data_IF_342452880384
#
_entry.id   IF_342452880384
#
_cell.length_a   1.000
_cell.length_b   1.000
_cell.length_c   1.000
_cell.angle_alpha   90.00
_cell.angle_beta   90.00
_cell.angle_gamma   90.00
#
_symmetry.space_group_name_H-M   'P 1'
#
loop_
_entity.id
_entity.type
_entity.pdbx_description
1 polymer ?
#
# COMPACT_ATOMS: atom_id res chain seq x y z
N UNK A 1 66.49 20.36 35.21
CA UNK A 1 67.78 20.85 35.17
C UNK A 1 67.61 21.82 35.66
N UNK A 2 67.74 21.68 37.38
CA UNK A 2 67.84 22.76 38.76
C UNK A 2 69.13 23.57 38.57
N UNK A 3 68.72 25.63 38.34
CA UNK A 3 69.48 26.46 39.19
C UNK A 3 68.67 26.91 39.69
N UNK A 4 68.44 27.12 41.20
CA UNK A 4 68.97 28.18 42.16
C UNK A 4 69.54 29.44 41.83
N UNK A 5 68.08 30.13 42.61
CA UNK A 5 68.80 31.20 44.04
C UNK A 5 69.06 32.38 43.65
N UNK A 6 68.35 33.41 44.27
CA UNK A 6 68.90 35.04 44.47
C UNK A 6 68.37 35.71 45.00
N UNK A 7 68.36 35.51 46.75
CA UNK A 7 68.09 36.82 47.17
C UNK A 7 68.33 37.72 47.62
N UNK A 8 67.77 38.70 47.83
CA UNK A 8 67.64 40.26 48.22
C UNK A 8 66.88 41.13 48.88
N UNK A 9 67.42 41.37 50.47
CA UNK A 9 66.43 41.91 51.09
C UNK A 9 66.91 43.24 50.78
N UNK A 10 66.48 44.03 50.75
CA UNK A 10 66.82 45.59 51.21
C UNK A 10 65.29 46.36 51.27
N UNK A 11 64.49 46.61 52.57
CA UNK A 11 64.46 47.57 53.43
C UNK A 11 63.85 48.78 53.09
N UNK A 12 62.57 49.16 53.53
CA UNK A 12 62.28 50.53 53.85
C UNK A 12 61.95 51.50 52.51
N UNK A 13 60.28 51.92 52.87
CA UNK A 13 59.95 53.12 52.84
C UNK A 13 58.87 53.16 53.14
N UNK A 14 58.56 54.02 54.09
CA UNK A 14 56.64 53.88 54.76
C UNK A 14 55.89 54.79 53.57
N UNK A 15 55.26 54.28 52.45
CA UNK A 15 54.65 55.16 51.56
C UNK A 15 53.99 54.05 50.90
N UNK A 16 52.79 52.14 51.35
CA UNK A 16 52.14 52.08 50.96
C UNK A 16 51.01 51.77 51.84
N UNK A 17 50.69 52.96 52.27
CA UNK A 17 49.29 53.16 53.04
C UNK A 17 48.43 54.85 52.07
N UNK A 18 48.79 54.78 51.53
CA UNK A 18 47.84 55.77 50.63
C UNK A 18 47.82 55.95 49.10
N UNK A 19 48.41 54.93 48.31
CA UNK A 19 47.89 54.67 47.04
C UNK A 19 47.26 53.75 46.88
N UNK A 20 46.53 52.75 47.68
CA UNK A 20 45.63 51.61 47.34
C UNK A 20 44.92 52.37 47.66
N UNK A 21 44.34 53.04 48.53
CA UNK A 21 42.84 53.94 48.23
C UNK A 21 42.23 54.52 47.15
N UNK A 22 42.93 55.10 46.56
CA UNK A 22 42.91 55.63 45.35
C UNK A 22 42.58 54.88 44.20
N UNK A 23 43.11 53.66 44.18
CA UNK A 23 42.99 52.55 42.87
C UNK A 23 41.60 51.85 42.87
N UNK A 24 40.92 51.73 44.49
CA UNK A 24 39.71 50.99 44.45
C UNK A 24 38.82 52.32 43.92
N UNK A 25 38.98 53.34 44.49
CA UNK A 25 37.27 54.52 43.93
C UNK A 25 37.64 54.53 42.82
N UNK A 26 37.78 54.06 41.02
CA UNK A 26 38.07 54.43 40.08
C UNK A 26 37.28 53.07 39.64
N UNK A 27 37.37 51.87 39.85
CA UNK A 27 37.09 50.97 39.54
C UNK A 27 35.22 50.43 39.45
N UNK A 28 34.47 51.49 40.30
CA UNK A 28 32.89 51.65 40.41
C UNK A 28 32.33 52.16 39.34
N UNK A 29 33.14 52.86 38.47
CA UNK A 29 32.35 53.84 37.94
C UNK A 29 31.95 53.54 36.20
N UNK A 30 32.51 51.99 36.03
CA UNK A 30 31.66 51.74 34.89
C UNK A 30 30.88 50.22 35.28
N UNK A 31 30.10 50.17 36.35
CA UNK A 31 28.79 49.58 36.87
C UNK A 31 27.83 49.84 35.72
N UNK A 32 27.83 48.86 34.42
CA UNK A 32 27.57 48.88 33.22
C UNK A 32 25.80 49.27 34.06
N UNK A 33 25.23 50.25 33.06
CA UNK A 33 24.04 50.82 33.45
C UNK A 33 23.47 49.62 32.66
N UNK A 34 23.12 48.78 33.29
CA UNK A 34 21.91 47.43 33.42
C UNK A 34 20.80 48.52 32.58
N UNK A 35 20.31 48.94 31.38
CA UNK A 35 19.47 49.46 30.76
C UNK A 35 17.80 48.68 31.43
N UNK A 36 17.41 49.45 32.57
CA UNK A 36 15.94 49.01 33.12
C UNK A 36 15.21 49.71 32.67
N UNK A 37 14.97 48.63 31.25
CA UNK A 37 13.41 48.71 30.83
C UNK A 37 12.58 48.19 31.48
N UNK A 38 11.17 49.51 31.92
CA UNK A 38 10.64 49.06 32.67
C UNK A 38 9.73 48.56 31.23
N UNK A 39 9.21 47.43 31.87
CA UNK A 39 7.95 46.60 30.76
C UNK A 39 6.73 46.49 31.33
N UNK A 40 5.78 47.42 30.79
CA UNK A 40 4.29 47.31 31.95
C UNK A 40 3.83 45.98 31.62
N UNK A 41 3.14 45.67 32.62
CA UNK A 41 2.26 44.29 32.99
C UNK A 41 1.29 44.33 32.31
N UNK A 42 1.15 43.68 31.09
CA UNK A 42 -0.36 43.67 30.72
C UNK A 42 -1.36 42.93 31.17
N UNK A 43 -1.81 42.97 32.17
CA UNK A 43 -2.62 41.73 32.99
C UNK A 43 -3.94 41.11 32.10
N UNK A 44 -4.40 42.43 31.50
CA UNK A 44 -5.69 41.59 30.55
C UNK A 44 -5.52 41.07 29.20
N UNK A 45 -4.08 40.76 28.70
CA UNK A 45 -4.19 39.51 28.05
C UNK A 45 -4.30 38.26 28.64
N UNK A 46 -4.52 38.52 29.85
CA UNK A 46 -4.41 36.87 30.48
C UNK A 46 -5.99 36.94 31.17
N UNK A 47 -6.74 37.85 31.13
CA UNK A 47 -7.74 38.11 32.02
C UNK A 47 -8.84 37.26 31.22
N UNK A 48 -9.06 35.88 30.03
CA UNK A 48 -9.54 35.16 29.68
C UNK A 48 -9.70 33.90 29.88
N UNK A 49 -10.59 33.22 30.01
CA UNK A 49 -10.53 31.88 30.28
C UNK A 49 -10.04 31.38 28.39
N UNK A 50 -8.87 30.34 28.33
CA UNK A 50 -9.04 29.78 26.95
C UNK A 50 -9.94 29.17 26.40
N UNK A 51 -10.33 29.02 25.06
CA UNK A 51 -11.38 28.05 24.57
C UNK A 51 -10.57 27.19 23.75
N UNK A 52 -10.94 25.48 23.47
CA UNK A 52 -10.37 24.52 22.84
C UNK A 52 -9.88 25.66 21.45
N UNK A 53 -8.95 25.43 20.90
CA UNK A 53 -8.58 25.74 19.07
C UNK A 53 -9.29 24.59 18.21
N UNK A 54 -10.03 25.61 17.62
CA UNK A 54 -10.34 24.95 16.07
C UNK A 54 -9.52 24.30 14.79
N UNK A 55 -10.05 22.90 14.49
CA UNK A 55 -9.03 22.58 13.24
C UNK A 55 -8.22 23.98 12.71
N UNK A 56 -9.29 24.61 12.32
CA UNK A 56 -8.07 25.95 11.42
C UNK A 56 -7.51 26.80 12.33
N UNK A 57 -7.54 27.03 13.43
CA UNK A 57 -6.67 27.62 14.19
C UNK A 57 -5.58 26.72 14.11
N UNK A 58 -5.80 25.31 14.66
CA UNK A 58 -4.16 24.34 14.74
C UNK A 58 -3.59 24.50 13.25
N UNK A 59 -4.07 24.62 12.06
CA UNK A 59 -4.07 24.54 10.56
C UNK A 59 -3.26 25.68 10.93
N UNK A 60 -2.52 26.95 11.41
CA UNK A 60 -2.07 27.92 11.65
C UNK A 60 -0.66 27.72 11.21
N UNK A 61 -0.41 26.77 12.33
CA UNK A 61 0.91 26.26 12.75
C UNK A 61 1.21 24.72 12.40
N UNK A 62 0.22 23.99 12.62
CA UNK A 62 0.60 22.57 12.01
C UNK A 62 -0.30 22.59 10.30
N UNK A 63 0.44 23.23 9.27
CA UNK A 63 -0.27 23.24 7.99
C UNK A 63 0.35 22.02 7.07
N UNK A 64 1.68 21.45 7.35
CA UNK A 64 1.61 20.13 7.08
C UNK A 64 0.84 18.88 7.36
N UNK A 65 0.34 18.82 8.86
CA UNK A 65 -0.79 17.70 9.39
C UNK A 65 -2.08 17.96 8.44
N UNK A 66 -2.17 19.51 8.53
CA UNK A 66 -3.90 19.96 8.20
C UNK A 66 -3.77 19.62 6.17
N UNK A 67 -2.90 19.73 5.93
CA UNK A 67 -2.51 19.02 4.27
C UNK A 67 -2.37 18.01 4.21
N UNK A 68 -2.06 17.16 4.87
CA UNK A 68 -1.90 15.40 5.01
C UNK A 68 -3.15 15.18 5.27
N UNK A 69 -4.16 15.72 6.05
CA UNK A 69 -5.47 15.33 6.41
C UNK A 69 -6.37 15.51 5.63
N UNK A 70 -6.23 16.40 4.80
CA UNK A 70 -7.34 16.94 3.66
C UNK A 70 -6.66 16.01 2.38
N UNK A 71 -5.75 16.02 2.35
CA UNK A 71 -5.62 15.31 1.41
C UNK A 71 -5.88 13.61 1.31
N UNK A 72 -5.31 13.01 2.32
CA UNK A 72 -5.33 11.51 2.53
C UNK A 72 -5.97 11.07 4.02
N UNK A 73 -6.76 12.09 4.41
CA UNK A 73 -6.76 11.50 6.04
C UNK A 73 -8.17 10.53 6.19
N UNK A 74 -8.62 10.60 4.95
CA UNK A 74 -9.99 9.39 5.37
C UNK A 74 -10.84 10.03 6.62
N UNK A 75 -10.87 9.08 7.39
CA UNK A 75 -11.75 9.50 8.37
C UNK A 75 -11.47 10.59 9.68
N UNK A 76 -10.06 10.08 9.39
CA UNK A 76 -9.67 11.14 11.02
C UNK A 76 -9.75 12.42 10.54
N UNK A 77 -10.46 13.02 10.03
CA UNK A 77 -10.96 14.44 9.54
C UNK A 77 -11.86 15.00 10.54
N UNK A 78 -11.63 14.65 11.81
CA UNK A 78 -12.07 15.42 12.69
C UNK A 78 -11.79 16.21 14.00
N UNK A 79 -12.12 16.81 14.95
CA UNK A 79 -11.10 17.67 15.76
C UNK A 79 -10.33 16.83 16.25
N UNK A 80 -9.05 18.25 16.20
CA UNK A 80 -7.61 17.50 16.94
C UNK A 80 -8.24 17.08 18.39
N UNK A 81 -8.57 17.78 18.70
CA UNK A 81 -8.75 17.55 20.52
C UNK A 81 -9.26 16.30 21.05
N UNK A 82 -10.35 15.75 19.93
CA UNK A 82 -11.00 14.51 19.88
C UNK A 82 -9.61 13.18 20.37
N UNK A 83 -8.37 13.57 19.60
CA UNK A 83 -7.66 12.17 20.20
C UNK A 83 -6.54 13.14 20.81
N UNK A 84 -5.76 14.58 20.80
CA UNK A 84 -4.89 15.09 21.48
C UNK A 84 -5.86 16.13 22.55
N UNK A 85 -5.38 15.35 23.73
CA UNK A 85 -5.96 15.53 25.06
C UNK A 85 -4.92 16.80 25.67
N UNK A 86 -3.49 16.49 25.36
CA UNK A 86 -2.52 17.36 25.85
C UNK A 86 -1.79 17.75 24.65
N UNK A 87 -2.06 18.78 24.20
CA UNK A 87 -1.66 19.71 23.51
C UNK A 87 -0.03 21.03 23.70
N UNK A 88 0.88 20.77 23.02
CA UNK A 88 2.66 21.48 23.28
C UNK A 88 3.00 21.21 24.84
N UNK A 89 2.95 19.84 24.99
CA UNK A 89 2.90 19.29 26.36
C UNK A 89 4.49 18.42 26.00
N UNK A 90 4.90 18.37 24.91
CA UNK A 90 6.20 17.47 24.65
C UNK A 90 6.97 17.98 25.25
N UNK A 91 7.96 17.45 26.00
CA UNK A 91 9.43 18.19 26.44
C UNK A 91 10.92 17.07 25.96
N UNK A 92 11.76 17.45 24.59
CA UNK A 92 12.73 16.49 24.55
C UNK A 92 13.62 15.95 26.06
N UNK A 93 13.95 16.78 26.82
CA UNK A 93 14.54 16.77 28.06
C UNK A 93 14.03 15.73 29.00
N UNK A 94 12.71 15.37 28.64
CA UNK A 94 11.76 14.24 29.62
C UNK A 94 11.14 13.37 28.58
N UNK A 95 11.70 13.13 27.80
CA UNK A 95 11.40 12.15 26.42
C UNK A 95 10.33 11.56 26.69
N UNK A 96 9.26 12.57 26.37
CA UNK A 96 7.67 11.84 27.39
C UNK A 96 6.67 11.94 25.65
N UNK A 97 7.28 11.71 24.96
CA UNK A 97 6.71 11.23 23.49
C UNK A 97 5.61 10.06 23.61
N UNK A 98 5.99 9.08 23.74
CA UNK A 98 5.22 7.84 24.00
C UNK A 98 3.84 8.10 25.22
N UNK A 99 4.11 9.07 26.09
CA UNK A 99 3.17 8.87 26.94
C UNK A 99 1.87 9.89 26.84
N UNK A 100 2.44 10.88 26.08
CA UNK A 100 1.65 12.02 25.50
C UNK A 100 0.74 11.81 23.97
N UNK A 101 1.06 10.89 23.11
CA UNK A 101 1.12 10.33 21.61
C UNK A 101 -0.27 9.60 22.29
N UNK A 102 -1.64 9.87 21.46
CA UNK A 102 -2.66 9.07 21.78
C UNK A 102 -2.57 8.03 21.29
N UNK A 103 -3.78 7.01 22.41
CA UNK A 103 -3.45 5.27 21.77
C UNK A 103 -4.53 5.27 20.70
N UNK A 104 -4.32 4.48 19.69
CA UNK A 104 -5.36 3.51 18.54
C UNK A 104 -6.24 2.77 19.22
N UNK A 105 -5.99 2.17 19.95
CA UNK A 105 -6.87 1.81 20.93
C UNK A 105 -7.92 2.45 22.08
N UNK A 106 -7.74 3.58 21.71
CA UNK A 106 -8.78 4.49 22.62
C UNK A 106 -10.42 4.37 21.67
N UNK A 107 -10.38 4.40 20.31
CA UNK A 107 -11.04 4.31 19.13
C UNK A 107 -11.45 3.00 18.18
N UNK A 108 -10.16 2.18 18.48
CA UNK A 108 -10.01 1.21 16.63
C UNK A 108 -9.98 0.04 17.90
N UNK A 109 -10.68 -1.02 17.65
CA UNK A 109 -10.23 -2.60 18.22
C UNK A 109 -9.00 -2.93 17.41
N UNK A 110 -8.85 -4.51 17.81
CA UNK A 110 -8.11 -5.01 16.86
C UNK A 110 -7.91 -5.77 14.97
N UNK A 111 -8.24 -4.64 14.45
CA UNK A 111 -8.80 -4.45 12.92
C UNK A 111 -7.78 -5.17 12.07
N UNK A 112 -6.61 -5.38 12.52
CA UNK A 112 -6.15 -6.43 11.44
C UNK A 112 -6.03 -8.07 12.66
N UNK A 113 -6.63 -8.07 13.30
CA UNK A 113 -6.76 -9.25 13.89
C UNK A 113 -5.45 -8.89 15.40
N UNK A 114 -5.46 -10.24 16.44
CA UNK A 114 -5.12 -10.30 17.36
C UNK A 114 -3.64 -10.09 17.75
N UNK A 115 -2.63 -10.27 16.29
CA UNK A 115 -1.29 -10.69 16.33
C UNK A 115 -0.55 -9.53 15.81
N UNK A 116 -1.57 -8.31 15.19
CA UNK A 116 -1.07 -7.13 14.80
C UNK A 116 -1.50 -5.64 15.21
N UNK A 117 -1.21 -5.56 16.62
CA UNK A 117 -1.60 -4.27 18.03
C UNK A 117 -0.71 -3.38 18.02
N UNK A 118 0.78 -3.40 16.95
CA UNK A 118 1.79 -2.75 17.07
C UNK A 118 1.20 -1.74 15.76
N UNK A 119 0.39 -0.78 16.26
CA UNK A 119 -0.04 -0.19 15.00
C UNK A 119 1.03 0.85 14.38
N UNK A 120 1.74 1.53 15.13
CA UNK A 120 3.16 2.20 14.36
C UNK A 120 4.25 1.64 13.92
N UNK A 121 4.39 0.73 14.15
CA UNK A 121 5.24 -0.11 13.10
C UNK A 121 4.94 -0.63 11.55
N UNK A 122 3.89 -0.18 10.95
CA UNK A 122 3.68 -0.06 9.67
C UNK A 122 2.60 1.44 9.52
N UNK A 123 1.99 1.73 10.28
CA UNK A 123 1.25 2.98 10.34
C UNK A 123 2.47 4.23 11.09
N UNK A 124 3.43 4.89 10.08
CA UNK A 124 4.17 5.84 10.54
C UNK A 124 3.59 6.72 10.64
N UNK A 125 1.89 7.34 9.88
CA UNK A 125 1.36 8.42 10.15
C UNK A 125 0.28 8.27 10.55
N UNK A 126 -0.66 8.78 12.16
CA UNK A 126 -1.75 8.44 12.20
C UNK A 126 -2.42 9.37 11.63
N UNK A 127 -2.26 10.23 11.33
CA UNK A 127 -3.41 11.31 10.32
C UNK A 127 -3.26 10.54 9.19
N UNK A 128 -2.88 10.08 8.49
CA UNK A 128 -2.63 9.47 7.40
C UNK A 128 -2.89 7.85 7.40
N UNK A 129 -4.09 7.09 8.36
CA UNK A 129 -3.29 5.77 8.68
C UNK A 129 -3.44 5.07 7.30
N UNK A 130 -3.91 5.33 6.09
CA UNK A 130 -4.21 4.30 5.27
C UNK A 130 -2.90 4.65 3.92
N UNK A 131 -2.21 5.14 4.32
CA UNK A 131 -0.98 5.55 3.63
C UNK A 131 0.30 4.76 4.27
N UNK A 132 0.67 3.44 3.88
CA UNK A 132 1.08 2.20 4.28
C UNK A 132 2.70 1.92 3.47
N UNK A 133 3.63 2.19 4.05
CA UNK A 133 4.94 1.91 3.25
C UNK A 133 5.21 0.06 3.23
N UNK A 134 5.90 -0.08 2.26
CA UNK A 134 6.27 -1.51 1.86
C UNK A 134 7.51 -1.56 2.64
N UNK A 135 7.15 -1.97 4.34
CA UNK A 135 8.57 -2.06 4.87
C UNK A 135 8.44 -3.33 4.91
N UNK A 136 9.77 -3.66 5.18
CA UNK A 136 10.70 -4.90 5.22
C UNK A 136 9.49 -6.08 5.53
N UNK A 137 9.29 -5.64 6.88
CA UNK A 137 8.34 -5.98 7.90
C UNK A 137 6.82 -6.85 7.28
N UNK A 138 6.57 -5.67 6.38
CA UNK A 138 4.74 -6.02 5.48
C UNK A 138 5.45 -6.83 4.19
N UNK A 139 6.61 -6.81 4.01
CA UNK A 139 6.72 -7.48 2.86
C UNK A 139 7.17 -8.53 2.95
N UNK A 140 7.39 -8.77 3.89
CA UNK A 140 7.64 -10.43 4.68
C UNK A 140 5.98 -11.59 5.30
N UNK A 141 5.68 -10.42 5.40
CA UNK A 141 3.91 -11.13 6.39
C UNK A 141 3.31 -10.89 5.57
N UNK A 142 2.86 -10.43 4.12
CA UNK A 142 1.83 -10.81 2.93
C UNK A 142 0.79 -11.88 3.27
N UNK A 143 1.43 -13.51 3.30
CA UNK A 143 0.63 -14.46 3.64
C UNK A 143 -0.11 -14.82 5.34
N UNK A 144 0.55 -14.21 6.11
CA UNK A 144 -0.24 -13.95 7.35
C UNK A 144 -1.54 -13.68 7.12
N UNK A 145 -2.22 -12.04 6.50
CA UNK A 145 -3.56 -11.69 6.25
C UNK A 145 -3.81 -12.50 4.45
N UNK A 146 -3.19 -12.71 3.43
CA UNK A 146 -3.28 -12.84 2.09
C UNK A 146 -3.18 -14.89 1.91
N UNK A 147 -3.86 -15.65 2.84
CA UNK A 147 -3.25 -16.95 2.66
C UNK A 147 -3.72 -17.37 1.32
N UNK A 148 -4.62 -17.08 0.55
CA UNK A 148 -5.02 -17.80 -0.58
C UNK A 148 -4.14 -17.77 -1.20
N UNK A 149 -3.83 -15.92 -1.73
CA UNK A 149 -2.80 -15.87 -2.89
C UNK A 149 -1.83 -16.58 -2.81
N UNK A 150 -0.78 -16.88 -1.49
CA UNK A 150 -0.08 -17.59 -1.43
C UNK A 150 -0.39 -18.91 -1.87
N UNK A 151 -1.22 -19.99 -1.19
CA UNK A 151 -1.13 -21.16 -1.25
C UNK A 151 -1.85 -21.33 -3.07
N UNK A 152 -2.48 -19.96 -3.60
CA UNK A 152 -3.08 -19.98 -4.89
C UNK A 152 -1.26 -20.10 -5.97
N UNK A 153 -0.45 -19.53 -5.34
CA UNK A 153 0.74 -19.30 -6.55
C UNK A 153 1.53 -20.97 -6.36
N UNK A 154 1.62 -21.07 -5.09
CA UNK A 154 2.10 -22.72 -4.83
C UNK A 154 1.18 -23.49 -5.48
N UNK A 155 0.23 -23.91 -5.28
CA UNK A 155 -0.72 -24.82 -5.76
C UNK A 155 -0.83 -24.71 -7.37
N UNK A 156 -0.86 -23.85 -8.23
CA UNK A 156 -0.78 -23.52 -9.50
C UNK A 156 0.53 -22.48 -10.29
N UNK A 157 1.57 -23.73 -9.99
CA UNK A 157 2.73 -23.01 -10.05
C UNK A 157 3.01 -22.19 -11.85
N UNK A 158 3.48 -21.08 -11.75
CA UNK A 158 3.51 -19.81 -13.53
C UNK A 158 4.76 -19.22 -12.80
N UNK A 159 4.88 -18.53 -14.03
CA UNK A 159 6.19 -17.03 -14.34
C UNK A 159 5.81 -16.40 -12.47
N UNK A 160 4.31 -16.26 -12.59
CA UNK A 160 4.08 -15.14 -11.14
C UNK A 160 4.56 -16.09 -9.81
N UNK A 161 4.82 -17.41 -10.00
CA UNK A 161 5.28 -17.83 -8.78
C UNK A 161 6.88 -17.31 -8.43
N UNK A 162 7.58 -16.68 -9.57
CA UNK A 162 9.01 -17.00 -9.05
C UNK A 162 8.99 -15.43 -8.77
N UNK A 163 7.86 -14.39 -8.60
CA UNK A 163 8.02 -12.66 -8.31
C UNK A 163 7.58 -12.99 -6.98
N UNK A 164 8.27 -12.06 -6.15
CA UNK A 164 7.64 -11.72 -4.41
C UNK A 164 6.85 -10.62 -4.76
N UNK A 165 5.50 -10.73 -3.71
CA UNK A 165 4.39 -10.01 -3.84
C UNK A 165 4.28 -8.63 -4.14
N UNK A 166 5.69 -8.31 -3.47
CA UNK A 166 6.14 -6.66 -3.72
C UNK A 166 6.11 -6.09 -5.14
N UNK A 167 6.94 -6.94 -6.03
CA UNK A 167 7.10 -6.51 -7.48
C UNK A 167 5.76 -6.43 -7.77
N UNK A 168 4.77 -6.98 -7.88
CA UNK A 168 3.22 -6.52 -8.67
C UNK A 168 2.74 -5.30 -7.31
N UNK A 169 2.81 -5.64 -6.17
CA UNK A 169 1.96 -4.87 -4.98
C UNK A 169 3.01 -4.05 -4.64
N UNK A 170 2.98 -2.68 -5.08
CA UNK A 170 4.15 -1.83 -4.67
C UNK A 170 3.83 -0.83 -3.44
N UNK A 171 2.30 -1.10 -2.92
CA UNK A 171 1.53 -0.60 -1.78
C UNK A 171 0.82 -1.69 -0.98
N UNK A 172 0.72 -1.34 0.10
CA UNK A 172 -0.87 -1.80 0.87
C UNK A 172 -1.71 -1.85 0.48
N UNK A 173 -2.71 -2.66 0.18
CA UNK A 173 -3.99 -2.52 -0.75
C UNK A 173 -3.84 -2.12 -2.30
N UNK A 174 -2.61 -1.98 -3.05
CA UNK A 174 -2.48 -1.37 -4.38
C UNK A 174 -3.02 -2.91 -5.40
N UNK A 175 -3.43 -2.73 -5.74
CA UNK A 175 -4.28 -3.75 -7.20
C UNK A 175 -3.31 -3.45 -8.07
N UNK A 176 -2.48 -3.47 -8.65
CA UNK A 176 -2.12 -3.72 -10.09
C UNK A 176 -2.43 -3.78 -11.46
N UNK A 177 -2.27 -2.98 -11.92
CA UNK A 177 -3.13 -3.39 -13.83
C UNK A 177 -2.29 -4.36 -14.69
N UNK A 178 -2.89 -5.37 -15.16
CA UNK A 178 -2.29 -6.18 -15.97
C UNK A 178 -1.37 -5.71 -16.50
N UNK A 179 -1.72 -4.60 -17.36
CA UNK A 179 -1.57 -3.79 -18.03
C UNK A 179 0.35 -3.34 -17.84
N UNK A 180 0.36 -3.04 -16.97
CA UNK A 180 2.21 -2.70 -16.92
C UNK A 180 2.90 -4.00 -17.25
N UNK A 181 2.45 -4.81 -17.22
CA UNK A 181 3.84 -6.45 -17.91
C UNK A 181 2.72 -6.69 -19.23
N UNK A 182 1.87 -7.16 -19.32
CA UNK A 182 0.97 -7.54 -20.28
C UNK A 182 0.66 -7.03 -21.66
N UNK A 183 0.40 -7.56 -22.93
CA UNK A 183 -0.11 -7.17 -23.32
C UNK A 183 -1.82 -7.63 -23.70
N UNK A 184 -3.03 -6.98 -24.08
CA UNK A 184 -4.32 -8.02 -24.45
C UNK A 184 -4.03 -8.90 -25.13
N UNK A 185 -5.13 -9.68 -25.33
CA UNK A 185 -4.97 -11.09 -26.44
C UNK A 185 -5.32 -10.23 -27.74
N UNK A 186 -6.04 -9.25 -27.54
CA UNK A 186 -7.05 -8.96 -29.33
C UNK A 186 -7.26 -7.24 -29.07
N UNK A 187 -7.32 -6.98 -30.66
CA UNK A 187 -7.14 -5.41 -30.05
C UNK A 187 -8.87 -5.07 -29.36
N UNK A 188 -8.39 -4.08 -28.44
CA UNK A 188 -9.29 -3.34 -27.73
C UNK A 188 -10.21 -4.45 -26.44
N UNK A 189 -9.33 -5.54 -26.12
CA UNK A 189 -9.88 -6.05 -24.96
C UNK A 189 -9.44 -4.97 -23.76
N UNK A 190 -10.61 -5.07 -22.90
CA UNK A 190 -10.66 -4.48 -21.67
C UNK A 190 -9.56 -4.52 -20.62
N UNK A 191 -9.09 -4.17 -20.35
CA UNK A 191 -7.95 -4.68 -19.22
C UNK A 191 -8.91 -5.24 -17.60
N UNK A 192 -9.61 -4.35 -17.54
CA UNK A 192 -10.85 -5.18 -16.29
C UNK A 192 -11.38 -6.59 -16.64
N UNK A 193 -10.84 -6.80 -17.99
CA UNK A 193 -11.65 -7.94 -18.77
C UNK A 193 -10.52 -9.34 -18.37
N UNK A 194 -9.12 -8.82 -18.14
CA UNK A 194 -8.40 -10.21 -17.96
C UNK A 194 -8.59 -11.08 -17.16
N UNK A 195 -8.93 -10.32 -15.90
CA UNK A 195 -9.07 -11.88 -15.12
C UNK A 195 -10.82 -12.64 -14.72
N UNK A 196 -11.79 -11.83 -15.71
CA UNK A 196 -13.22 -12.88 -16.22
C UNK A 196 -12.23 -14.08 -16.16
N UNK A 197 -11.33 -14.45 -17.15
CA UNK A 197 -10.76 -15.69 -18.10
C UNK A 197 -10.08 -16.12 -17.21
N UNK A 198 -8.18 -15.47 -16.44
CA UNK A 198 -7.78 -16.52 -15.71
C UNK A 198 -7.05 -15.52 -14.38
N UNK A 199 -7.49 -16.08 -13.16
CA UNK A 199 -6.72 -15.42 -12.18
C UNK A 199 -5.49 -15.01 -11.78
N UNK A 200 -4.57 -14.01 -11.65
CA UNK A 200 -3.65 -13.09 -11.54
C UNK A 200 -2.52 -14.17 -10.91
N UNK A 201 -3.07 -15.11 -9.63
CA UNK A 201 -2.38 -16.08 -9.06
C UNK A 201 -2.27 -17.24 -9.33
N UNK A 202 -2.96 -17.64 -10.55
CA UNK A 202 -3.12 -19.35 -10.96
C UNK A 202 -3.45 -18.62 -12.90
N UNK A 203 -2.52 -18.06 -13.44
CA UNK A 203 -3.13 -17.95 -14.76
C UNK A 203 -3.17 -18.83 -15.80
N UNK A 204 -2.50 -19.81 -15.46
CA UNK A 204 -2.87 -21.08 -16.37
C UNK A 204 -4.33 -21.79 -15.97
N UNK A 205 -5.14 -21.27 -14.93
CA UNK A 205 -6.28 -22.10 -14.93
C UNK A 205 -7.21 -21.26 -15.55
N UNK A 206 -7.74 -21.32 -16.69
CA UNK A 206 -8.44 -20.77 -17.77
C UNK A 206 -10.16 -20.97 -17.07
N UNK A 207 -11.01 -20.32 -17.24
CA UNK A 207 -12.57 -19.99 -17.16
C UNK A 207 -13.04 -18.85 -17.76
N UNK A 208 -14.08 -19.74 -18.50
CA UNK A 208 -15.34 -18.53 -18.73
C UNK A 208 -16.59 -19.27 -18.89
N UNK A 209 -17.42 -18.17 -18.94
CA UNK A 209 -19.32 -18.26 -19.30
C UNK A 209 -19.58 -18.97 -20.81
N UNK A 210 -20.69 -19.60 -20.17
CA UNK A 210 -21.03 -19.99 -21.91
C UNK A 210 -21.47 -18.77 -22.66
N UNK A 211 -21.42 -17.69 -22.72
CA UNK A 211 -21.77 -16.47 -23.03
C UNK A 211 -20.65 -15.83 -23.45
N UNK A 212 -19.28 -16.32 -23.18
CA UNK A 212 -17.92 -16.01 -23.59
C UNK A 212 -17.87 -15.69 -25.64
N UNK A 213 -17.89 -14.49 -26.28
CA UNK A 213 -17.75 -14.42 -27.38
C UNK A 213 -16.94 -15.59 -27.82
N UNK A 214 -17.21 -15.97 -29.33
CA UNK A 214 -16.07 -17.08 -30.20
C UNK A 214 -15.36 -16.08 -30.35
N UNK A 215 -15.29 -14.83 -31.04
CA UNK A 215 -14.34 -14.29 -31.15
C UNK A 215 -12.92 -13.82 -29.97
N UNK A 216 -12.86 -13.94 -29.13
CA UNK A 216 -12.28 -14.12 -27.85
C UNK A 216 -11.33 -15.31 -28.04
N UNK A 217 -12.20 -16.12 -28.28
CA UNK A 217 -10.95 -17.86 -28.30
C UNK A 217 -10.73 -17.79 -29.55
N UNK A 218 -11.17 -16.91 -30.76
CA UNK A 218 -10.09 -16.75 -31.71
C UNK A 218 -9.07 -16.33 -31.55
N UNK A 219 -8.63 -15.32 -30.56
CA UNK A 219 -7.34 -14.55 -30.25
C UNK A 219 -6.37 -15.56 -30.22
N UNK A 220 -6.90 -16.97 -29.77
CA UNK A 220 -5.00 -17.93 -29.04
C UNK A 220 -6.05 -18.94 -30.39
N UNK A 221 -6.60 -19.34 -30.61
CA UNK A 221 -7.03 -20.75 -31.29
C UNK A 221 -7.50 -19.84 -33.20
N UNK A 222 -6.53 -19.16 -33.61
CA UNK A 222 -6.98 -18.33 -34.96
C UNK A 222 -7.46 -19.33 -36.24
N UNK A 223 -6.70 -20.18 -36.03
CA UNK A 223 -6.87 -21.46 -37.23
C UNK A 223 -8.36 -22.48 -37.01
N UNK A 224 -8.66 -22.51 -35.61
CA UNK A 224 -9.88 -22.90 -35.72
C UNK A 224 -10.67 -22.25 -35.33
N UNK A 225 -10.60 -20.98 -34.95
CA UNK A 225 -11.70 -19.90 -35.41
C UNK A 225 -12.34 -19.74 -37.14
N UNK A 226 -11.10 -20.01 -37.66
CA UNK A 226 -11.12 -19.80 -39.22
C UNK A 226 -11.83 -20.42 -39.53
N UNK A 227 -11.95 -21.98 -39.17
CA UNK A 227 -12.46 -23.03 -39.62
C UNK A 227 -13.88 -22.61 -39.51
N UNK A 228 -14.14 -22.45 -38.50
CA UNK A 228 -15.45 -22.44 -37.45
C UNK A 228 -16.12 -21.58 -38.12
N UNK A 229 -15.72 -20.56 -38.34
CA UNK A 229 -16.49 -19.34 -39.12
C UNK A 229 -16.92 -19.46 -40.42
N UNK A 230 -16.10 -20.27 -41.36
CA UNK A 230 -15.91 -20.44 -42.93
C UNK A 230 -16.50 -21.84 -43.18
N UNK A 231 -17.03 -22.74 -42.28
CA UNK A 231 -17.91 -24.11 -42.14
C UNK A 231 -19.27 -23.93 -42.43
N UNK A 232 -19.49 -24.96 -44.10
CA UNK A 232 -21.12 -24.79 -43.88
C UNK A 232 -21.55 -25.57 -42.74
N UNK A 233 -20.84 -26.05 -42.09
CA UNK A 233 -21.83 -27.10 -41.28
C UNK A 233 -22.52 -26.07 -39.97
N UNK A 234 -23.67 -26.55 -39.40
CA UNK A 234 -24.76 -26.19 -38.48
C UNK A 234 -23.88 -25.76 -37.37
N UNK A 235 -22.53 -26.67 -36.99
CA UNK A 235 -21.65 -26.37 -35.82
C UNK A 235 -21.00 -24.61 -35.83
N UNK A 236 -20.84 -24.38 -36.87
CA UNK A 236 -20.72 -22.94 -36.92
C UNK A 236 -21.67 -21.88 -36.08
N UNK A 237 -22.84 -22.44 -35.96
CA UNK A 237 -23.63 -21.92 -35.18
C UNK A 237 -23.94 -21.67 -34.27
N UNK A 238 -23.05 -23.04 -33.56
CA UNK A 238 -22.42 -22.96 -31.92
C UNK A 238 -21.73 -22.45 -31.35
N UNK A 239 -22.03 -21.85 -30.81
CA UNK A 239 -20.47 -20.87 -29.60
C UNK A 239 -19.45 -21.35 -29.14
N UNK A 240 -18.05 -21.87 -29.36
CA UNK A 240 -17.53 -21.79 -29.04
C UNK A 240 -17.08 -22.20 -27.36
N UNK A 241 -17.81 -21.42 -26.28
CA UNK A 241 -17.90 -21.48 -24.92
C UNK A 241 -19.46 -22.64 -24.47
N UNK A 242 -20.21 -22.47 -25.71
CA UNK A 242 -21.19 -23.96 -25.48
C UNK A 242 -21.01 -25.24 -25.70
N UNK A 243 -19.87 -25.42 -26.37
CA UNK A 243 -19.42 -26.80 -26.26
C UNK A 243 -18.29 -27.37 -25.22
N UNK A 244 -17.05 -25.79 -25.15
CA UNK A 244 -16.03 -26.59 -24.22
C UNK A 244 -16.67 -25.73 -22.93
N UNK A 245 -17.35 -26.03 -22.36
CA UNK A 245 -18.23 -25.63 -21.02
C UNK A 245 -17.62 -25.81 -20.23
N UNK A 246 -17.85 -25.42 -18.70
CA UNK A 246 -17.36 -24.93 -17.50
C UNK A 246 -15.89 -24.48 -17.64
N UNK A 247 -14.52 -25.29 -18.20
CA UNK A 247 -12.97 -24.87 -17.89
C UNK A 247 -12.63 -24.75 -19.47
N UNK A 248 -11.73 -23.95 -19.42
CA UNK A 248 -10.74 -24.56 -20.62
C UNK A 248 -9.96 -25.69 -20.78
N UNK A 249 -9.73 -26.20 -22.01
CA UNK A 249 -9.74 -27.55 -22.99
C UNK A 249 -10.73 -28.88 -22.48
N UNK A 250 -11.99 -28.76 -21.98
CA UNK A 250 -13.26 -29.60 -21.35
C UNK A 250 -13.18 -29.78 -23.23
N UNK A 251 -13.43 -31.11 -23.46
CA UNK A 251 -13.80 -31.55 -24.88
C UNK A 251 -15.31 -32.26 -24.70
N UNK A 252 -16.10 -31.86 -25.05
CA UNK A 252 -17.48 -32.95 -25.13
C UNK A 252 -17.50 -34.15 -26.22
N UNK A 253 -18.56 -35.17 -25.18
CA UNK A 253 -18.84 -36.65 -26.20
C UNK A 253 -19.63 -36.01 -26.89
N UNK A 254 -19.79 -36.64 -28.30
CA UNK A 254 -20.86 -36.52 -28.86
C UNK A 254 -22.16 -36.69 -29.06
N UNK A 255 -22.30 -37.70 -27.60
CA UNK A 255 -23.42 -38.18 -27.03
C UNK A 255 -24.15 -37.14 -26.24
N UNK A 256 -23.41 -36.09 -25.72
CA UNK A 256 -23.80 -35.10 -24.76
C UNK A 256 -24.92 -33.98 -25.42
N UNK A 257 -24.80 -34.42 -26.69
CA UNK A 257 -25.91 -33.29 -27.36
C UNK A 257 -26.89 -33.81 -28.25
N UNK A 258 -26.35 -35.18 -29.24
CA UNK A 258 -26.48 -36.38 -30.45
C UNK A 258 -26.87 -37.47 -29.74
N UNK A 259 -28.13 -37.52 -29.45
CA UNK A 259 -29.18 -38.70 -30.19
C UNK A 259 -28.78 -40.01 -31.04
N UNK A 260 -27.91 -40.89 -31.10
CA UNK A 260 -27.68 -42.01 -32.15
C UNK A 260 -28.01 -41.21 -33.80
N UNK A 261 -27.23 -40.62 -34.24
CA UNK A 261 -27.10 -39.72 -35.38
C UNK A 261 -27.13 -41.13 -36.48
N UNK A 262 -26.81 -42.18 -36.70
CA UNK A 262 -26.59 -43.58 -37.35
C UNK A 262 -27.28 -44.72 -36.82
N UNK A 263 -27.38 -45.50 -37.53
CA UNK A 263 -28.13 -47.01 -37.22
C UNK A 263 -26.58 -47.90 -36.32
N UNK A 264 -27.66 -48.70 -35.42
CA UNK A 264 -26.66 -48.86 -33.96
C UNK A 264 -25.33 -49.79 -35.05
N UNK A 265 -25.87 -50.41 -36.05
CA UNK A 265 -24.57 -51.18 -36.91
C UNK A 265 -23.42 -50.45 -37.34
N UNK A 266 -23.58 -49.25 -36.94
CA UNK A 266 -22.51 -48.00 -37.81
C UNK A 266 -22.03 -48.09 -36.80
N UNK A 267 -22.75 -46.93 -35.70
CA UNK A 267 -22.10 -46.84 -34.26
C UNK A 267 -21.37 -48.30 -33.42
N UNK A 268 -21.87 -49.40 -33.29
CA UNK A 268 -21.08 -50.86 -33.16
C UNK A 268 -19.92 -50.93 -33.55
N UNK A 269 -19.77 -50.68 -34.94
CA UNK A 269 -18.56 -51.01 -35.84
C UNK A 269 -17.21 -49.63 -35.73
N UNK A 270 -18.46 -48.68 -35.75
CA UNK A 270 -17.60 -47.51 -35.34
C UNK A 270 -17.56 -46.42 -34.29
N UNK A 271 -17.28 -46.81 -33.18
CA UNK A 271 -17.92 -46.20 -31.60
C UNK A 271 -16.71 -44.36 -31.41
N UNK A 272 -15.87 -44.52 -32.27
CA UNK A 272 -15.66 -42.77 -32.20
C UNK A 272 -16.39 -42.37 -33.39
N UNK A 273 -16.43 -41.56 -33.58
CA UNK A 273 -17.36 -40.58 -34.06
C UNK A 273 -16.15 -39.77 -35.35
N UNK A 274 -15.19 -39.55 -34.45
CA UNK A 274 -13.52 -38.26 -35.07
C UNK A 274 -13.09 -39.60 -36.65
N UNK A 275 -13.24 -40.41 -36.41
CA UNK A 275 -13.30 -41.81 -37.75
C UNK A 275 -13.74 -41.65 -38.78
N UNK A 276 -14.32 -40.85 -38.64
CA UNK A 276 -14.77 -40.32 -40.07
C UNK A 276 -15.18 -38.87 -40.26
N UNK A 277 -15.58 -38.58 -39.00
CA UNK A 277 -16.10 -36.91 -39.38
C UNK A 277 -14.66 -36.28 -38.88
N UNK A 278 -13.70 -36.53 -38.98
CA UNK A 278 -12.04 -35.93 -38.81
C UNK A 278 -12.10 -34.34 -38.06
N UNK A 279 -12.81 -33.00 -38.34
CA UNK A 279 -12.86 -32.14 -37.91
C UNK A 279 -14.15 -31.46 -37.19
N UNK A 280 -14.74 -31.44 -35.51
CA UNK A 280 -16.11 -30.92 -35.69
C UNK A 280 -16.08 -29.57 -35.38
N UNK A 281 -14.88 -28.61 -35.89
CA UNK A 281 -15.13 -27.62 -36.32
C UNK A 281 -15.62 -26.93 -37.62
N UNK A 282 -15.37 -27.99 -38.54
CA UNK A 282 -15.21 -28.10 -40.25
C UNK A 282 -15.90 -29.42 -40.34
N UNK A 283 -16.49 -29.98 -39.67
CA UNK A 283 -17.81 -31.44 -40.27
C UNK A 283 -18.19 -30.82 -41.24
N UNK A 284 -18.10 -32.63 -42.54
CA UNK A 284 -18.62 -32.17 -44.14
C UNK A 284 -20.51 -31.87 -43.95
N UNK A 285 -20.65 -30.94 -44.42
CA UNK A 285 -22.12 -30.98 -44.70
C UNK A 285 -22.51 -31.78 -45.68
N UNK A 286 -22.94 -32.78 -45.69
CA UNK A 286 -23.86 -33.36 -46.81
C UNK A 286 -24.71 -32.42 -47.48
N UNK A 287 -24.59 -31.89 -48.28
CA UNK A 287 -25.54 -30.90 -49.33
C UNK A 287 -27.46 -31.72 -49.49
#
# INVERSE_FOLDING_TARGET
MMKRVGTALARSSRLTLLLVSLIFAASTAFAAKNATVDIPVQADLYAVTPTPLSPTQCAQCHTSVFGSLKQSGGKHRFDCQQCHKAIHSYNPKKANYDELMPKCSSCHTDIHGPANKDCSSCHANPHTPRIVAMTQRLTNTCATCHAEPKAELVKFPSKHSLLACAKCHTSHGFKPSCSACHKPHYQGQAYDTCAKCHPVHQPKQVTYTTTEPAATCGSCHTKVFAKWKATPSRHSKVNCAVCHKEKHRYVPQCTECHKAPHPKSILDRYPKCLACHLDVHDLPSMK
#
